data_IF_581059545673
#
_entry.id   IF_581059545673
#
_cell.length_a   1.000
_cell.length_b   1.000
_cell.length_c   1.000
_cell.angle_alpha   90.00
_cell.angle_beta   90.00
_cell.angle_gamma   90.00
#
_symmetry.space_group_name_H-M   'P 1'
#
loop_
_entity.id
_entity.type
_entity.pdbx_description
1 polymer ?
#
# COMPACT_ATOMS: atom_id res chain seq x y z
N UNK A 1 -7.49 -3.37 -10.19
CA UNK A 1 -8.11 -3.23 -8.92
C UNK A 1 -7.88 -1.83 -8.28
N UNK A 2 -9.89 -1.72 -8.29
CA UNK A 2 -10.22 -0.09 -7.78
C UNK A 2 -9.57 0.30 -6.18
N UNK A 3 -8.09 0.33 -6.18
CA UNK A 3 -7.78 0.10 -4.78
C UNK A 3 -6.47 1.78 -4.59
N UNK A 4 -6.57 2.20 -3.57
CA UNK A 4 -6.05 3.51 -3.32
C UNK A 4 -4.93 3.37 -2.52
N UNK A 5 -3.78 3.48 -2.69
CA UNK A 5 -2.34 3.80 -1.80
C UNK A 5 -2.49 4.47 -0.96
N UNK A 6 -2.97 4.48 0.72
CA UNK A 6 -2.34 6.04 1.61
C UNK A 6 -1.42 6.44 2.21
N UNK A 7 -0.67 5.02 2.38
CA UNK A 7 -0.09 5.32 3.50
C UNK A 7 0.77 3.78 3.05
N UNK A 8 2.42 4.36 2.73
CA UNK A 8 3.48 3.38 2.74
C UNK A 8 4.39 3.47 4.19
N UNK A 9 4.38 2.08 4.92
CA UNK A 9 5.43 2.39 5.92
C UNK A 9 6.52 1.43 5.84
N UNK A 10 7.73 2.27 5.51
CA UNK A 10 9.12 1.18 5.32
C UNK A 10 9.44 0.58 7.10
N UNK A 11 9.93 -0.58 6.94
CA UNK A 11 10.24 -0.69 8.54
C UNK A 11 11.33 -0.11 8.69
N UNK A 12 12.78 -0.64 7.60
CA UNK A 12 14.00 -0.38 7.53
C UNK A 12 14.99 0.73 7.02
N UNK A 13 15.16 1.52 7.36
CA UNK A 13 14.89 2.48 8.38
C UNK A 13 13.46 2.42 8.50
N UNK A 14 12.92 2.79 9.44
CA UNK A 14 11.48 3.16 10.06
C UNK A 14 11.17 4.19 9.32
N UNK A 15 10.29 4.43 7.89
CA UNK A 15 9.96 5.60 7.76
C UNK A 15 8.56 5.17 7.12
N UNK A 16 7.44 6.66 7.35
CA UNK A 16 6.18 6.53 6.82
C UNK A 16 6.21 8.23 5.73
N UNK A 17 5.73 7.49 4.84
CA UNK A 17 5.34 8.28 3.53
C UNK A 17 3.68 8.56 3.17
N UNK A 18 3.33 9.70 3.08
CA UNK A 18 1.48 9.98 3.47
C UNK A 18 1.59 10.53 1.92
N UNK A 19 0.42 9.85 1.68
CA UNK A 19 -0.04 10.04 -0.44
C UNK A 19 1.25 9.72 -1.15
N UNK A 20 2.08 8.55 -0.79
CA UNK A 20 2.74 8.51 -2.05
C UNK A 20 2.93 8.69 -3.38
N UNK A 21 4.09 9.74 -3.83
CA UNK A 21 3.70 9.83 -5.04
C UNK A 21 3.50 8.38 -6.41
N UNK A 22 3.26 8.50 -7.37
CA UNK A 22 3.11 7.58 -8.55
C UNK A 22 4.57 7.23 -9.05
N UNK A 23 5.81 7.65 -8.55
CA UNK A 23 6.99 6.82 -8.99
C UNK A 23 7.13 6.71 -7.40
N UNK A 24 6.31 6.01 -6.56
CA UNK A 24 6.96 4.97 -5.39
C UNK A 24 7.13 3.86 -5.83
N UNK A 25 8.60 3.21 -5.59
CA UNK A 25 8.54 1.91 -5.32
C UNK A 25 8.49 0.91 -4.31
N UNK A 26 7.31 0.46 -4.25
CA UNK A 26 7.05 -0.55 -3.20
C UNK A 26 8.20 -1.62 -2.45
N UNK A 27 8.53 -1.52 -1.10
CA UNK A 27 9.45 -3.05 -1.25
C UNK A 27 8.70 -3.73 -0.66
N UNK A 28 9.51 -5.12 -0.65
CA UNK A 28 8.63 -6.75 -0.18
C UNK A 28 8.24 -6.36 1.98
N UNK A 29 9.21 -5.46 2.17
CA UNK A 29 9.02 -5.59 3.98
C UNK A 29 7.92 -4.26 4.02
N UNK A 30 7.50 -3.38 2.99
CA UNK A 30 6.66 -2.42 3.12
C UNK A 30 5.50 -2.82 3.60
N UNK A 31 4.96 -2.06 4.91
CA UNK A 31 3.01 -1.75 5.08
C UNK A 31 2.28 -0.82 4.08
N UNK A 32 1.53 -1.35 3.30
CA UNK A 32 0.82 -0.42 2.99
C UNK A 32 -0.75 -0.43 3.46
N UNK A 33 -1.16 0.83 3.97
CA UNK A 33 -2.77 1.40 4.11
C UNK A 33 -3.67 1.13 3.01
N UNK A 34 -4.54 1.12 2.82
CA UNK A 34 -5.49 1.22 1.28
C UNK A 34 -6.61 0.90 1.42
N UNK A 35 -7.17 1.89 0.74
CA UNK A 35 -8.88 2.01 0.64
C UNK A 35 -9.33 1.22 -0.91
N UNK A 36 -10.66 0.50 -0.72
CA UNK A 36 -11.30 0.55 -1.96
C UNK A 36 -12.47 -0.29 -1.93
N UNK A 37 -12.82 -0.79 -3.21
CA UNK A 37 -14.25 -1.77 -2.79
C UNK A 37 -13.96 -2.56 -2.20
N UNK A 38 -14.77 -3.13 -1.40
CA UNK A 38 -14.07 -4.71 -0.61
C UNK A 38 -14.08 -5.72 -1.61
N UNK A 39 -15.00 -6.24 -3.45
CA UNK A 39 -14.96 -6.86 -4.12
C UNK A 39 -13.38 -6.63 -4.71
N UNK A 40 -12.90 -5.27 -4.37
CA UNK A 40 -11.24 -5.65 -5.07
C UNK A 40 -10.26 -5.88 -3.84
N UNK A 41 -10.17 -5.33 -2.53
CA UNK A 41 -9.54 -5.85 -1.62
C UNK A 41 -9.82 -7.33 -1.05
N UNK A 42 -10.98 -8.17 -1.61
CA UNK A 42 -10.93 -9.34 -1.29
C UNK A 42 -10.44 -10.17 -2.03
N UNK A 43 -9.94 -9.51 -3.66
CA UNK A 43 -9.07 -10.17 -4.50
C UNK A 43 -7.77 -10.20 -4.20
N UNK A 44 -7.05 -9.11 -3.56
CA UNK A 44 -5.87 -8.77 -3.26
C UNK A 44 -4.96 -9.84 -2.00
N UNK A 45 -6.72 -10.07 -1.16
CA UNK A 45 -6.18 -10.86 0.33
C UNK A 45 -6.01 -12.45 -0.17
N UNK A 46 -6.18 -12.53 -1.76
CA UNK A 46 -6.29 -14.24 -2.21
C UNK A 46 -4.60 -14.33 -2.92
N UNK A 47 -4.04 -13.33 -2.62
CA UNK A 47 -2.47 -13.59 -3.27
C UNK A 47 -1.50 -13.76 -2.38
#
# INVERSE_FOLDING_TARGET
YGIQVLVVKEMIPEKVSLIPRADYKIKDSDILVVIGKDKDLKKIQKY
#
